data_IF_265547048371
#
_entry.id   IF_265547048371
#
_cell.length_a   1.000
_cell.length_b   1.000
_cell.length_c   1.000
_cell.angle_alpha   90.00
_cell.angle_beta   90.00
_cell.angle_gamma   90.00
#
_symmetry.space_group_name_H-M   'P 1'
#
loop_
_entity.id
_entity.type
_entity.pdbx_description
1 polymer ?
#
# COMPACT_ATOMS: atom_id res chain seq x y z
N UNK A 1 -5.66 9.38 1.55
CA UNK A 1 -5.03 9.27 0.33
C UNK A 1 -4.48 7.82 0.38
N UNK A 2 -3.76 7.44 2.01
CA UNK A 2 -3.02 6.26 1.53
C UNK A 2 -3.94 5.20 1.74
N UNK A 3 -5.05 5.41 2.58
CA UNK A 3 -6.30 4.12 2.11
C UNK A 3 -6.47 3.76 0.62
N UNK A 4 -6.37 4.44 -0.45
CA UNK A 4 -6.57 3.92 -1.86
C UNK A 4 -5.94 3.38 -2.34
N UNK A 5 -4.22 3.37 -1.80
CA UNK A 5 -3.33 2.29 -2.47
C UNK A 5 -2.88 1.08 -1.59
N UNK A 6 -3.58 0.62 -0.59
CA UNK A 6 -3.20 -0.28 0.18
C UNK A 6 -3.72 -1.97 -0.51
N UNK A 7 -3.68 -2.13 -1.66
CA UNK A 7 -3.92 -3.45 -2.05
C UNK A 7 -5.53 -3.51 -1.91
N UNK A 8 -6.39 -3.54 -1.54
CA UNK A 8 -8.24 -3.99 -0.68
C UNK A 8 -9.10 -3.27 -1.87
N UNK A 9 -8.46 -1.76 -1.81
CA UNK A 9 -9.24 -0.69 -2.57
C UNK A 9 -9.47 -1.09 -4.46
N UNK A 10 -7.84 -0.84 -4.54
CA UNK A 10 -7.21 -2.05 -5.51
C UNK A 10 -6.62 -2.64 -5.59
N UNK A 11 -7.03 -3.49 -6.13
CA UNK A 11 -6.13 -5.07 -6.33
C UNK A 11 -4.35 -4.24 -6.81
N UNK A 12 -3.75 -5.32 -6.15
CA UNK A 12 -2.16 -5.34 -6.35
C UNK A 12 -1.90 -5.22 -7.93
N UNK A 13 -3.00 -5.92 -8.68
CA UNK A 13 -2.42 -6.12 -10.19
C UNK A 13 -2.79 -4.35 -10.81
N UNK A 14 -4.03 -4.15 -10.47
CA UNK A 14 -4.74 -2.45 -11.27
C UNK A 14 -3.54 -1.33 -11.17
N UNK A 15 -2.48 -1.45 -9.67
CA UNK A 15 -1.78 -0.75 -9.65
C UNK A 15 -0.89 -0.12 -10.69
N UNK A 16 -0.44 1.27 -10.86
CA UNK A 16 0.59 1.51 -11.06
C UNK A 16 2.28 0.83 -10.93
N UNK A 17 2.75 1.00 -11.68
CA UNK A 17 4.11 -0.03 -11.80
C UNK A 17 4.86 0.85 -10.13
N UNK A 18 5.11 2.34 -10.44
CA UNK A 18 5.18 2.82 -9.52
C UNK A 18 5.18 2.77 -7.66
N UNK A 19 3.88 3.02 -7.96
CA UNK A 19 3.36 2.96 -6.75
C UNK A 19 3.02 1.38 -5.78
N UNK A 20 3.11 0.73 -6.96
CA UNK A 20 2.95 -0.52 -6.75
C UNK A 20 4.57 -1.44 -6.09
N UNK A 21 5.49 -1.36 -5.99
CA UNK A 21 6.75 -1.43 -6.00
C UNK A 21 7.07 -0.84 -4.39
N UNK A 22 6.73 0.32 -4.15
CA UNK A 22 7.40 1.25 -3.17
C UNK A 22 6.30 1.66 -1.99
N UNK A 23 5.35 2.15 -2.27
CA UNK A 23 4.14 2.95 -1.96
C UNK A 23 3.37 1.22 -0.96
N UNK A 24 3.21 0.63 -1.83
CA UNK A 24 2.60 -0.31 -1.42
C UNK A 24 2.39 -1.15 0.31
N UNK A 25 4.27 -1.36 -0.02
CA UNK A 25 5.16 -1.88 1.36
C UNK A 25 5.29 -1.20 2.21
N UNK A 26 5.21 0.48 2.15
CA UNK A 26 5.54 1.22 2.89
C UNK A 26 4.29 2.05 3.82
N UNK A 27 3.00 1.24 2.92
CA UNK A 27 1.62 1.62 3.66
C UNK A 27 1.11 0.87 4.88
N UNK A 28 1.44 1.37 6.13
CA UNK A 28 1.37 0.84 7.12
C UNK A 28 -0.35 0.25 7.12
N UNK A 29 -1.30 1.15 6.65
CA UNK A 29 -3.12 0.41 6.12
C UNK A 29 -2.70 -1.03 5.34
N UNK A 30 -1.84 -1.19 4.40
CA UNK A 30 -1.62 -2.79 3.69
C UNK A 30 -1.96 -3.85 4.97
N UNK A 31 -1.04 -3.45 5.92
CA UNK A 31 -0.61 -4.35 6.72
C UNK A 31 -1.87 -4.41 8.27
N UNK A 32 -2.21 -3.49 8.32
CA UNK A 32 -3.38 -3.61 9.17
C UNK A 32 -4.70 -4.37 8.72
N UNK A 33 -5.27 -3.98 7.66
CA UNK A 33 -6.04 -4.51 6.82
C UNK A 33 -6.20 -5.88 6.01
N UNK A 34 -4.68 -5.77 5.61
CA UNK A 34 -4.75 -7.36 5.02
C UNK A 34 -4.38 -8.42 6.10
N UNK A 35 -4.19 -8.02 7.31
CA UNK A 35 -3.90 -8.77 8.67
C UNK A 35 -5.29 -8.86 9.43
N UNK A 36 -6.36 -8.37 9.28
CA UNK A 36 -7.31 -8.15 9.71
C UNK A 36 -8.23 -9.00 8.66
N UNK A 37 -8.05 -8.73 7.38
CA UNK A 37 -8.68 -9.99 6.44
C UNK A 37 -8.61 -11.38 6.97
N UNK A 38 -6.62 -11.33 6.34
CA UNK A 38 -6.52 -12.72 6.95
C UNK A 38 -7.25 -13.74 7.85
N UNK A 39 -7.41 -12.97 9.13
CA UNK A 39 -7.89 -13.21 10.10
C UNK A 39 -9.74 -13.56 10.42
N UNK A 40 -10.04 -12.72 9.70
CA UNK A 40 -11.33 -12.80 9.80
C UNK A 40 -12.07 -13.44 8.35
N UNK A 41 -11.57 -13.63 7.54
CA UNK A 41 -11.82 -14.55 5.84
C UNK A 41 -11.45 -15.78 5.86
N UNK A 42 -10.09 -16.25 6.84
CA UNK A 42 -9.95 -17.56 6.26
C UNK A 42 -10.56 -18.72 6.05
N UNK A 43 -11.39 -18.75 7.50
CA UNK A 43 -12.73 -20.28 7.27
C UNK A 43 -13.97 -19.48 6.92
N UNK A 44 -14.26 -18.63 6.33
CA UNK A 44 -15.54 -18.45 5.50
C UNK A 44 -15.58 -18.90 4.47
N UNK A 45 -16.71 -19.72 4.32
CA UNK A 45 -17.86 -20.48 3.48
C UNK A 45 -18.32 -19.10 2.22
N UNK A 46 -18.23 -18.86 1.17
CA UNK A 46 -19.31 -17.67 0.58
C UNK A 46 -20.52 -18.41 0.20
N UNK A 47 -21.86 -18.14 0.29
CA UNK A 47 -23.11 -18.57 0.02
C UNK A 47 -23.44 -17.43 -0.90
N UNK A 48 -23.35 -17.22 -2.40
CA UNK A 48 -24.37 -16.23 -2.40
C UNK A 48 -25.35 -16.15 -2.56
N UNK A 49 -26.14 -15.51 -2.17
CA UNK A 49 -27.89 -15.30 -2.54
C UNK A 49 -28.11 -14.62 -3.86
N UNK A 50 -29.90 -15.04 -4.28
CA UNK A 50 -30.08 -14.65 -5.30
C UNK A 50 -29.67 -13.34 -6.40
N UNK A 51 -29.73 -12.44 -5.46
CA UNK A 51 -29.61 -11.15 -5.91
C UNK A 51 -27.97 -10.68 -6.14
N UNK A 52 -27.10 -11.48 -5.85
CA UNK A 52 -25.22 -11.55 -6.03
C UNK A 52 -24.85 -12.24 -6.89
N UNK A 53 -25.34 -13.20 -7.37
CA UNK A 53 -25.27 -14.21 -8.13
C UNK A 53 -25.68 -13.35 -9.85
N UNK A 54 -24.68 -13.29 -10.49
CA UNK A 54 -24.51 -12.49 -11.94
C UNK A 54 -25.30 -13.88 -12.54
N UNK A 55 -26.54 -13.23 -13.23
CA UNK A 55 -27.03 -13.85 -14.15
C UNK A 55 -26.78 -13.31 -15.44
N UNK A 56 -26.93 -14.82 -16.43
CA UNK A 56 -26.59 -14.79 -17.94
C UNK A 56 -27.96 -15.53 -18.54
N UNK A 57 -27.97 -15.85 -19.80
CA UNK A 57 -28.59 -16.30 -20.62
C UNK A 57 -27.74 -16.77 -21.30
N UNK A 58 -27.40 -18.89 -21.35
CA UNK A 58 -26.58 -19.10 -22.45
C UNK A 58 -26.77 -19.51 -23.58
N UNK A 59 -26.71 -19.82 -24.95
CA UNK A 59 -26.93 -19.96 -26.00
C UNK A 59 -27.63 -20.94 -26.54
N UNK A 60 -28.34 -20.64 -27.08
CA UNK A 60 -29.75 -21.62 -27.61
C UNK A 60 -29.27 -23.75 -27.37
N UNK A 61 -29.64 -24.48 -26.98
CA UNK A 61 -29.94 -25.67 -26.48
C UNK A 61 -28.28 -26.04 -26.05
N UNK A 62 -27.36 -25.14 -25.05
CA UNK A 62 -26.84 -25.63 -23.31
C UNK A 62 -27.23 -25.21 -22.64
N UNK A 63 -26.81 -26.00 -21.52
CA UNK A 63 -26.72 -26.01 -20.33
C UNK A 63 -25.78 -24.40 -19.74
N UNK A 64 -25.62 -23.90 -18.33
CA UNK A 64 -25.25 -23.31 -17.73
C UNK A 64 -23.36 -24.00 -17.82
N UNK A 65 -23.72 -24.78 -17.25
CA UNK A 65 -22.69 -25.90 -16.82
C UNK A 65 -21.28 -26.17 -18.16
N UNK A 66 -22.58 -26.35 -19.52
CA UNK A 66 -21.51 -26.67 -20.93
C UNK A 66 -21.06 -25.54 -21.44
N UNK A 67 -21.74 -24.44 -21.27
CA UNK A 67 -21.24 -22.83 -21.71
C UNK A 67 -20.10 -22.48 -20.35
N UNK A 68 -20.54 -22.40 -19.26
CA UNK A 68 -19.56 -21.49 -18.09
C UNK A 68 -19.11 -22.55 -17.17
N UNK A 69 -19.21 -23.55 -17.11
CA UNK A 69 -18.10 -24.67 -16.82
C UNK A 69 -16.77 -24.51 -16.70
N UNK A 70 -16.55 -24.33 -18.01
CA UNK A 70 -14.93 -24.30 -18.96
C UNK A 70 -14.27 -22.53 -18.21
N UNK A 71 -15.29 -22.01 -18.08
CA UNK A 71 -14.82 -20.63 -17.91
C UNK A 71 -14.38 -20.49 -16.13
N UNK A 72 -15.93 -20.84 -15.33
CA UNK A 72 -15.19 -21.12 -13.78
C UNK A 72 -14.44 -22.11 -13.76
N UNK A 73 -13.95 -23.20 -14.56
CA UNK A 73 -12.16 -24.07 -14.22
C UNK A 73 -11.43 -23.51 -15.01
N UNK A 74 -11.35 -22.21 -15.67
CA UNK A 74 -10.86 -21.25 -16.39
C UNK A 74 -9.88 -20.55 -14.80
N UNK A 75 -11.28 -19.79 -14.72
CA UNK A 75 -10.66 -19.01 -13.66
C UNK A 75 -10.31 -19.17 -12.35
N UNK A 76 -10.63 -20.80 -12.45
CA UNK A 76 -10.42 -21.30 -10.68
C UNK A 76 -11.02 -20.55 -9.51
N UNK A 77 -11.57 -20.03 -9.83
CA UNK A 77 -12.50 -19.24 -8.62
C UNK A 77 -13.86 -19.56 -8.82
N UNK A 78 -14.91 -19.24 -8.19
CA UNK A 78 -16.09 -18.94 -7.98
C UNK A 78 -16.56 -20.43 -8.30
N UNK A 79 -18.08 -20.36 -8.04
CA UNK A 79 -19.33 -21.45 -8.47
C UNK A 79 -20.72 -21.09 -9.65
N UNK A 80 -21.14 -21.98 -10.37
CA UNK A 80 -22.22 -22.40 -10.65
C UNK A 80 -23.82 -22.30 -9.45
N UNK A 81 -24.57 -21.46 -9.84
CA UNK A 81 -25.44 -21.51 -8.67
C UNK A 81 -26.50 -23.02 -9.04
N UNK A 82 -26.92 -22.63 -10.50
CA UNK A 82 -27.84 -23.26 -11.31
C UNK A 82 -27.04 -24.33 -12.52
N UNK A 83 -26.19 -25.08 -12.07
CA UNK A 83 -25.50 -26.06 -13.27
C UNK A 83 -26.28 -26.38 -14.49
N UNK A 84 -27.97 -27.02 -14.42
CA UNK A 84 -28.60 -27.56 -15.18
C UNK A 84 -29.35 -26.58 -15.84
N UNK A 85 -29.74 -25.37 -15.39
CA UNK A 85 -30.48 -24.24 -16.28
C UNK A 85 -30.15 -24.25 -17.65
N UNK A 86 -31.41 -23.77 -18.65
CA UNK A 86 -31.14 -23.49 -20.08
C UNK A 86 -30.96 -21.89 -19.95
N UNK A 87 -31.91 -20.92 -19.02
CA UNK A 87 -32.03 -20.05 -19.23
C UNK A 87 -31.70 -19.54 -17.64
N UNK A 88 -31.75 -18.10 -17.52
CA UNK A 88 -31.08 -17.49 -15.86
C UNK A 88 -30.40 -18.20 -15.34
N UNK A 89 -28.77 -18.70 -15.49
CA UNK A 89 -28.01 -19.06 -14.96
C UNK A 89 -27.33 -18.45 -14.01
N UNK A 90 -27.02 -18.93 -12.91
CA UNK A 90 -26.48 -17.73 -11.61
C UNK A 90 -24.98 -18.35 -11.57
N UNK A 91 -24.16 -16.97 -11.43
CA UNK A 91 -22.28 -17.26 -11.34
C UNK A 91 -22.13 -16.75 -10.34
N UNK A 92 -21.62 -17.25 -9.54
CA UNK A 92 -21.14 -16.64 -8.21
C UNK A 92 -19.60 -16.56 -8.39
N UNK A 93 -19.10 -15.41 -7.62
CA UNK A 93 -17.56 -15.16 -8.26
C UNK A 93 -16.97 -15.55 -7.48
N UNK A 94 -16.95 -16.11 -6.39
CA UNK A 94 -16.70 -16.40 -5.02
C UNK A 94 -16.90 -18.04 -4.22
N UNK A 95 -16.39 -18.80 -4.13
CA UNK A 95 -16.78 -19.46 -2.88
C UNK A 95 -16.60 -19.62 -1.60
N UNK A 96 -15.33 -19.57 -1.25
CA UNK A 96 -14.54 -19.13 0.13
C UNK A 96 -13.79 -17.66 0.27
N UNK A 97 -13.62 -16.64 1.72
CA UNK A 97 -13.04 -15.98 1.71
C UNK A 97 -11.59 -16.14 1.51
N UNK A 98 -11.07 -17.68 0.95
CA UNK A 98 -9.59 -17.54 0.32
C UNK A 98 -9.53 -17.44 -1.18
N UNK A 99 -10.54 -17.33 -1.61
CA UNK A 99 -10.70 -17.19 -2.91
C UNK A 99 -10.46 -15.28 -3.28
N UNK A 100 -11.45 -15.10 -2.44
CA UNK A 100 -11.54 -13.48 -2.22
C UNK A 100 -10.21 -13.17 -1.80
N UNK A 101 -9.48 -13.43 -0.62
CA UNK A 101 -7.91 -13.05 -0.43
C UNK A 101 -7.20 -13.33 -1.51
N UNK A 102 -7.27 -14.74 -2.04
CA UNK A 102 -5.81 -14.39 -3.50
C UNK A 102 -6.22 -13.61 -4.43
N UNK A 103 -7.50 -12.84 -4.98
CA UNK A 103 -7.62 -11.87 -5.94
C UNK A 103 -6.95 -10.42 -5.17
N UNK A 104 -6.88 -10.17 -4.41
CA UNK A 104 -6.04 -9.25 -2.96
C UNK A 104 -4.49 -9.51 -3.02
N UNK A 105 -4.20 -10.36 -2.99
CA UNK A 105 -2.72 -10.61 -3.26
C UNK A 105 -2.45 -11.39 -1.82
N UNK A 106 -3.60 -12.05 -1.06
CA UNK A 106 -3.42 -11.74 0.49
C UNK A 106 -3.04 -13.51 0.98
N UNK A 107 -2.31 -14.04 1.46
CA UNK A 107 -2.64 -15.19 2.13
C UNK A 107 -3.23 -15.45 3.69
N UNK A 108 -4.14 -16.34 3.86
CA UNK A 108 -4.33 -16.35 5.42
C UNK A 108 -2.96 -16.94 6.29
N UNK A 109 -2.02 -17.23 5.49
CA UNK A 109 -1.02 -17.77 6.61
C UNK A 109 -0.01 -16.56 7.07
N UNK A 110 -0.31 -15.15 5.83
CA UNK A 110 0.34 -14.00 6.56
C UNK A 110 -0.09 -13.35 7.65
N UNK A 111 -1.12 -13.88 8.02
CA UNK A 111 -1.93 -12.95 9.03
C UNK A 111 -1.19 -12.32 10.47
N UNK A 112 0.02 -13.57 10.98
CA UNK A 112 1.00 -12.89 11.83
C UNK A 112 1.87 -12.11 11.52
N UNK A 113 2.60 -12.79 10.19
CA UNK A 113 3.29 -11.60 9.70
C UNK A 113 2.88 -9.75 9.61
N UNK A 114 1.75 -9.85 8.76
CA UNK A 114 1.53 -8.63 8.90
C UNK A 114 0.82 -7.78 10.19
N UNK A 115 0.67 -8.74 11.17
CA UNK A 115 0.13 -8.04 12.91
C UNK A 115 1.90 -7.21 13.37
N UNK A 116 2.65 -8.16 12.80
CA UNK A 116 4.56 -8.06 13.56
C UNK A 116 4.72 -6.65 12.41
N UNK A 117 4.85 -6.31 11.66
CA UNK A 117 5.05 -4.98 10.13
C UNK A 117 4.23 -4.33 11.09
N UNK A 118 2.98 -4.26 11.19
CA UNK A 118 2.21 -3.10 11.53
C UNK A 118 2.74 -3.20 12.73
N UNK A 119 2.40 -3.85 13.96
CA UNK A 119 3.43 -3.16 15.47
C UNK A 119 4.44 -2.56 15.66
N UNK A 120 5.26 -3.18 14.33
CA UNK A 120 7.28 -2.75 14.42
C UNK A 120 6.65 -1.28 13.65
N UNK A 121 5.80 -0.46 13.16
CA UNK A 121 5.49 0.70 12.56
C UNK A 121 4.92 1.82 13.79
N UNK A 122 4.13 1.16 14.45
CA UNK A 122 3.61 1.64 16.09
C UNK A 122 4.35 1.95 16.44
N UNK A 123 5.53 0.97 17.17
CA UNK A 123 6.61 1.06 18.21
C UNK A 123 8.00 2.09 17.57
N UNK A 124 7.83 1.85 15.95
CA UNK A 124 9.20 3.11 15.70
C UNK A 124 8.83 4.57 15.69
N UNK A 125 7.01 4.62 15.64
CA UNK A 125 6.30 6.09 15.51
C UNK A 125 6.55 6.38 17.15
N UNK A 126 6.19 5.28 18.06
CA UNK A 126 6.43 6.01 19.37
C UNK A 126 8.21 6.35 19.91
N UNK A 127 8.35 5.33 19.37
CA UNK A 127 9.96 5.61 19.48
C UNK A 127 10.46 7.19 19.16
N UNK A 128 9.52 7.28 17.55
CA UNK A 128 10.57 8.82 17.33
C UNK A 128 9.77 9.78 17.77
N UNK A 129 8.82 10.10 18.16
CA UNK A 129 7.76 10.59 18.90
C UNK A 129 8.57 11.15 20.76
N UNK A 130 8.98 9.93 21.10
CA UNK A 130 10.34 10.40 22.58
C UNK A 130 11.15 10.56 21.73
N UNK A 131 11.80 10.25 21.16
CA UNK A 131 13.11 10.52 20.44
C UNK A 131 12.97 12.27 20.36
N UNK A 132 12.41 12.69 19.22
CA UNK A 132 11.73 14.05 19.21
C UNK A 132 11.62 15.37 20.29
N UNK A 133 10.98 14.46 21.26
CA UNK A 133 10.49 15.33 22.75
C UNK A 133 11.93 15.45 23.36
N UNK A 134 12.42 14.27 23.19
CA UNK A 134 13.54 14.01 24.03
C UNK A 134 15.22 14.93 24.02
N UNK A 135 15.12 14.56 22.43
CA UNK A 135 15.92 15.77 21.84
C UNK A 135 15.82 17.14 21.83
N UNK A 136 14.83 17.47 21.44
CA UNK A 136 14.32 18.76 21.45
C UNK A 136 14.15 19.66 22.68
N UNK A 137 13.62 18.78 23.62
CA UNK A 137 13.12 19.31 25.07
C UNK A 137 14.34 19.44 26.11
N UNK A 138 15.00 18.43 26.12
CA UNK A 138 15.96 18.04 27.32
C UNK A 138 17.50 17.97 26.55
N UNK A 139 17.62 17.60 25.77
CA UNK A 139 18.94 17.72 24.79
C UNK A 139 19.27 18.85 24.74
N UNK A 140 18.45 19.95 24.20
CA UNK A 140 18.51 21.72 23.95
C UNK A 140 19.02 21.18 22.34
N UNK A 141 18.74 20.59 21.72
CA UNK A 141 19.31 19.84 20.35
C UNK A 141 18.18 20.55 19.20
N UNK A 142 18.63 21.85 18.96
CA UNK A 142 18.55 22.70 17.95
C UNK A 142 18.15 21.71 16.82
N UNK A 143 17.61 21.02 15.88
CA UNK A 143 17.35 20.47 14.87
C UNK A 143 18.16 20.97 14.08
N UNK A 144 19.26 20.00 13.26
CA UNK A 144 20.68 20.40 12.78
C UNK A 144 20.37 21.64 11.25
N UNK A 145 19.80 22.13 11.09
CA UNK A 145 19.23 23.04 10.15
C UNK A 145 20.24 24.57 10.67
N UNK A 146 19.97 24.52 12.43
CA UNK A 146 20.61 25.48 12.88
C UNK A 146 21.74 25.72 13.03
N UNK A 147 22.74 24.64 13.00
CA UNK A 147 24.10 24.17 13.12
C UNK A 147 24.73 24.41 11.60
N UNK A 148 24.04 23.98 10.50
CA UNK A 148 24.48 23.67 9.15
C UNK A 148 23.78 25.23 8.39
N UNK A 149 22.73 25.91 9.32
CA UNK A 149 22.30 27.15 8.12
C UNK A 149 23.53 28.32 9.11
N UNK A 150 23.82 27.85 10.22
CA UNK A 150 25.19 29.06 11.38
C UNK A 150 26.39 28.44 10.61
N UNK A 151 26.75 27.28 9.84
CA UNK A 151 28.13 27.05 9.34
C UNK A 151 28.32 27.65 8.38
N UNK A 152 26.96 27.34 7.27
CA UNK A 152 26.78 28.00 5.82
C UNK A 152 27.44 29.69 6.29
N UNK A 153 26.63 30.09 7.00
CA UNK A 153 27.00 31.89 7.59
C UNK A 153 27.99 32.26 7.27
N UNK A 154 28.67 31.39 8.42
CA UNK A 154 30.13 31.39 8.93
C UNK A 154 31.33 31.29 7.57
N UNK A 155 31.14 30.74 6.84
CA UNK A 155 31.63 30.05 5.43
C UNK A 155 31.47 31.10 4.59
N UNK A 156 30.18 31.72 4.47
CA UNK A 156 29.77 32.78 3.73
C UNK A 156 30.35 34.55 3.90
N UNK A 157 30.27 34.46 4.95
CA UNK A 157 31.24 35.66 5.64
C UNK A 157 32.47 35.47 5.61
N UNK A 158 33.50 34.31 5.69
CA UNK A 158 34.74 34.07 5.53
C UNK A 158 34.86 34.36 4.00
N UNK A 159 34.35 34.10 3.17
CA UNK A 159 34.44 34.38 1.52
C UNK A 159 34.20 35.84 1.24
N UNK A 160 33.37 36.83 2.22
CA UNK A 160 32.92 37.58 1.67
C UNK A 160 34.40 38.55 2.23
N UNK A 161 34.27 38.32 3.49
CA UNK A 161 35.14 38.98 3.74
C UNK A 161 37.01 38.92 2.94
N UNK A 162 37.35 37.65 2.79
CA UNK A 162 38.59 37.41 1.65
C UNK A 162 38.52 38.10 0.26
N UNK A 163 37.08 38.13 -0.51
CA UNK A 163 36.96 38.67 -1.64
C UNK A 163 36.95 40.43 -1.35
N UNK A 164 36.86 40.87 0.14
CA UNK A 164 36.51 42.54 0.26
C UNK A 164 38.14 42.77 0.44
N UNK A 165 39.26 41.84 0.84
CA UNK A 165 40.45 41.63 1.28
C UNK A 165 41.44 41.98 -0.52
N UNK A 166 40.56 40.96 -0.89
CA UNK A 166 41.54 41.36 -2.59
C UNK A 166 40.93 42.65 -3.22
N UNK A 167 39.74 43.31 -3.30
CA UNK A 167 39.60 44.88 -3.85
C UNK A 167 40.41 45.77 -3.21
N UNK A 168 40.65 45.83 -2.29
CA UNK A 168 41.38 46.99 -2.12
C UNK A 168 43.25 46.85 -2.45
N UNK A 169 43.94 45.64 -2.60
CA UNK A 169 45.20 45.65 -3.36
C UNK A 169 45.02 45.91 -4.85
N UNK A 170 43.62 45.74 -5.50
CA UNK A 170 44.01 46.06 -6.74
C UNK A 170 43.80 47.59 -7.64
N UNK A 171 43.44 48.76 -6.07
CA UNK A 171 43.67 50.12 -6.79
C UNK A 171 44.83 50.98 -6.30
N UNK A 172 45.76 49.78 -5.55
CA UNK A 172 46.89 50.79 -5.55
C UNK A 172 48.23 50.65 -6.27
N UNK A 173 47.78 49.59 -7.32
CA UNK A 173 49.08 49.27 -8.50
C UNK A 173 48.48 50.63 -9.52
N UNK A 174 47.87 51.29 -9.96
CA UNK A 174 47.65 52.13 -11.01
C UNK A 174 48.04 53.54 -10.68
N UNK A 175 49.11 54.34 -10.27
CA UNK A 175 49.87 55.30 -10.44
C UNK A 175 50.90 55.35 -11.42
#
# INVERSE_FOLDING_TARGET
MFSLFNGVVRPYAQLSVFWRYWLYYLNPATYWIGGVIAATLSDVLVQCASNEAAYFNPPSGQSCSSYAGGFVTSADVGYLTNPDATTNCGYCPYASGEEYMRTLNVSPRDKWRYFGIFLGFCISNWALVYFFIYTVRIRGWSFGFASLFGGLGKLVDKIKHAFKGKGKKGVSNSE
#
